data_IF_467844774777
#
_entry.id   IF_467844774777
#
_cell.length_a   1.000
_cell.length_b   1.000
_cell.length_c   1.000
_cell.angle_alpha   90.00
_cell.angle_beta   90.00
_cell.angle_gamma   90.00
#
_symmetry.space_group_name_H-M   'P 1'
#
loop_
_entity.id
_entity.type
_entity.pdbx_description
1 polymer ?
#
# COMPACT_ATOMS: atom_id res chain seq x y z
N UNK A 1 1.60 -10.68 18.51
CA UNK A 1 1.58 -11.81 17.85
C UNK A 1 0.64 -12.79 17.26
N UNK A 2 0.14 -13.17 16.44
CA UNK A 2 -0.83 -13.99 15.62
C UNK A 2 -0.90 -14.99 16.67
N UNK A 3 -1.73 -15.72 17.34
CA UNK A 3 -2.31 -16.63 18.69
C UNK A 3 -1.72 -17.95 17.66
N UNK A 4 -0.90 -18.58 17.48
CA UNK A 4 -0.23 -19.44 17.16
C UNK A 4 -1.07 -21.03 17.73
N UNK A 5 -1.69 -20.78 18.82
CA UNK A 5 -3.09 -21.56 19.62
C UNK A 5 -4.34 -21.71 18.66
N UNK A 6 -4.83 -20.75 17.95
CA UNK A 6 -6.23 -20.25 17.58
C UNK A 6 -6.77 -21.38 16.79
N UNK A 7 -6.12 -22.32 16.14
CA UNK A 7 -6.68 -23.52 15.53
C UNK A 7 -6.33 -24.77 16.82
N UNK A 8 -5.47 -24.86 17.38
CA UNK A 8 -5.28 -26.21 17.67
C UNK A 8 -6.47 -27.20 18.38
N UNK A 9 -7.64 -26.91 18.41
CA UNK A 9 -8.81 -27.92 18.51
C UNK A 9 -9.33 -28.34 17.54
N UNK A 10 -9.15 -27.93 16.28
CA UNK A 10 -9.42 -28.33 15.31
C UNK A 10 -9.17 -29.74 15.00
N UNK A 11 -9.97 -30.73 15.27
CA UNK A 11 -10.23 -32.49 14.88
C UNK A 11 -10.56 -32.46 13.19
N UNK A 12 -9.38 -33.18 12.98
CA UNK A 12 -9.11 -33.12 11.48
C UNK A 12 -9.43 -34.86 11.02
N UNK A 13 -10.56 -35.38 10.84
CA UNK A 13 -11.23 -36.57 10.57
C UNK A 13 -10.59 -37.19 9.24
N UNK A 14 -10.22 -38.59 9.07
CA UNK A 14 -9.75 -39.24 7.92
C UNK A 14 -10.26 -39.36 6.26
N UNK A 15 -11.27 -37.87 6.30
CA UNK A 15 -11.79 -37.61 5.26
C UNK A 15 -12.05 -36.11 5.20
N UNK A 16 -11.13 -35.73 3.83
CA UNK A 16 -11.24 -34.39 3.60
C UNK A 16 -12.11 -33.50 3.10
N UNK A 17 -13.03 -33.44 3.16
CA UNK A 17 -14.35 -32.80 2.59
C UNK A 17 -14.82 -32.85 4.13
N UNK A 18 -14.88 -33.99 5.14
CA UNK A 18 -15.40 -33.62 6.47
C UNK A 18 -14.21 -32.48 7.26
N UNK A 19 -13.38 -32.57 6.77
CA UNK A 19 -12.19 -31.93 7.50
C UNK A 19 -12.25 -30.33 7.05
N UNK A 20 -12.63 -30.31 5.86
CA UNK A 20 -12.45 -29.18 5.14
C UNK A 20 -13.80 -28.66 5.84
N UNK A 21 -15.21 -29.18 6.05
CA UNK A 21 -16.65 -28.85 6.36
C UNK A 21 -16.72 -28.44 7.98
N UNK A 22 -15.40 -28.78 8.81
CA UNK A 22 -15.35 -28.85 10.33
C UNK A 22 -14.35 -27.34 10.43
N UNK A 23 -13.28 -27.18 9.46
CA UNK A 23 -12.38 -25.99 9.84
C UNK A 23 -13.16 -24.70 9.31
N UNK A 24 -13.93 -24.89 8.34
CA UNK A 24 -14.96 -23.99 7.60
C UNK A 24 -15.91 -23.72 8.79
N UNK A 25 -16.88 -24.56 9.23
CA UNK A 25 -17.68 -24.46 10.51
C UNK A 25 -17.20 -23.47 11.95
N UNK A 26 -16.15 -24.16 12.20
CA UNK A 26 -15.49 -23.57 13.36
C UNK A 26 -14.97 -21.97 13.37
N UNK A 27 -14.43 -21.53 12.03
CA UNK A 27 -14.41 -20.21 11.84
C UNK A 27 -15.65 -19.44 11.61
N UNK A 28 -16.87 -20.21 11.14
CA UNK A 28 -17.85 -19.41 10.83
C UNK A 28 -18.23 -19.09 12.35
N UNK A 29 -18.45 -20.22 13.00
CA UNK A 29 -18.75 -20.52 14.61
C UNK A 29 -17.75 -19.31 15.71
N UNK A 30 -16.56 -19.41 15.33
CA UNK A 30 -15.66 -18.35 16.10
C UNK A 30 -16.68 -16.86 15.55
N UNK A 31 -16.06 -16.28 14.17
CA UNK A 31 -16.97 -15.21 13.90
C UNK A 31 -18.32 -15.35 14.60
N UNK A 32 -19.48 -15.48 14.35
CA UNK A 32 -20.67 -15.40 15.04
C UNK A 32 -20.69 -15.28 16.76
N UNK A 33 -19.14 -15.79 16.97
CA UNK A 33 -18.88 -15.75 18.77
C UNK A 33 -18.47 -14.52 19.27
N UNK A 34 -17.87 -13.72 18.15
CA UNK A 34 -17.37 -12.36 18.34
C UNK A 34 -18.11 -10.88 17.90
N UNK A 35 -19.71 -11.74 17.11
CA UNK A 35 -20.15 -10.46 17.23
C UNK A 35 -20.74 -9.43 17.74
N UNK A 36 -20.80 -9.92 19.34
CA UNK A 36 -21.17 -8.86 20.32
C UNK A 36 -20.17 -8.63 20.92
N UNK A 37 -18.84 -9.14 20.70
CA UNK A 37 -17.66 -8.97 21.69
C UNK A 37 -16.58 -7.41 21.41
N UNK A 38 -16.16 -6.79 22.17
CA UNK A 38 -15.51 -5.30 21.76
C UNK A 38 -14.12 -6.02 20.60
N UNK A 39 -13.93 -5.17 19.74
CA UNK A 39 -12.77 -5.63 18.62
C UNK A 39 -11.63 -5.92 18.88
N UNK A 40 -10.63 -6.89 18.56
CA UNK A 40 -10.16 -7.57 19.35
C UNK A 40 -8.46 -6.85 18.39
N UNK A 41 -8.03 -5.34 19.31
CA UNK A 41 -7.03 -4.68 18.33
C UNK A 41 -5.52 -5.22 18.30
N UNK A 42 -5.30 -6.42 19.23
CA UNK A 42 -4.04 -7.42 19.50
C UNK A 42 -4.14 -8.61 18.59
N UNK A 43 -4.93 -8.91 17.63
CA UNK A 43 -5.05 -9.71 16.61
C UNK A 43 -4.94 -9.45 15.11
N UNK A 44 -3.94 -10.19 14.71
CA UNK A 44 -3.02 -9.61 13.44
C UNK A 44 -3.84 -10.61 12.42
N UNK A 45 -4.51 -9.72 11.34
CA UNK A 45 -4.64 -10.33 9.98
C UNK A 45 -3.98 -11.04 9.19
N UNK A 46 -2.31 -11.51 9.25
CA UNK A 46 -1.32 -11.88 8.69
C UNK A 46 -0.13 -12.77 9.79
N UNK A 47 0.58 -13.55 9.29
CA UNK A 47 1.15 -14.25 10.06
C UNK A 47 2.43 -13.31 10.09
N UNK A 48 3.31 -13.39 11.39
CA UNK A 48 4.47 -12.33 11.43
C UNK A 48 5.85 -12.67 10.33
N UNK A 49 5.52 -13.35 9.61
CA UNK A 49 6.59 -13.73 8.50
C UNK A 49 6.43 -13.38 7.20
N UNK A 50 5.33 -12.39 7.22
CA UNK A 50 4.69 -12.55 5.82
C UNK A 50 5.15 -11.26 5.37
N UNK A 51 5.86 -10.77 4.03
CA UNK A 51 6.12 -9.67 3.53
C UNK A 51 4.90 -8.76 3.20
N UNK A 52 4.44 -8.68 3.78
CA UNK A 52 3.31 -7.45 2.96
C UNK A 52 3.46 -6.83 5.04
N UNK A 53 2.43 -5.73 4.69
CA UNK A 53 2.22 -4.66 5.93
C UNK A 53 0.66 -4.62 5.25
N UNK A 54 -0.14 -3.91 6.15
CA UNK A 54 -1.81 -3.36 6.21
C UNK A 54 -2.23 -2.51 7.20
N UNK A 55 -3.08 -1.93 6.95
CA UNK A 55 -3.81 -0.42 7.36
C UNK A 55 -5.23 -1.43 7.94
N UNK A 56 -5.71 -1.11 8.76
CA UNK A 56 -7.21 -1.58 9.11
C UNK A 56 -7.91 -0.76 9.96
N UNK A 57 -8.66 -0.31 8.81
CA UNK A 57 -9.63 1.12 9.27
C UNK A 57 -10.47 1.06 10.54
N UNK A 58 -11.14 -0.12 10.94
CA UNK A 58 -11.79 -0.21 11.80
C UNK A 58 -10.94 -0.25 13.29
N UNK A 59 -9.84 -0.93 13.20
CA UNK A 59 -9.11 -0.35 13.98
C UNK A 59 -8.03 0.87 14.59
N UNK A 60 -7.99 1.38 13.08
CA UNK A 60 -7.25 2.27 13.14
C UNK A 60 -5.97 2.22 13.21
N UNK A 61 -5.16 1.05 12.59
CA UNK A 61 -4.08 0.34 12.92
C UNK A 61 -3.15 -0.03 11.77
N UNK A 62 -1.91 0.11 11.91
CA UNK A 62 -1.27 -0.32 10.87
C UNK A 62 -0.19 -1.76 11.35
N UNK A 63 -0.16 -2.85 10.43
CA UNK A 63 0.66 -4.62 11.22
C UNK A 63 1.84 -4.43 10.52
N UNK A 64 3.01 -4.32 10.49
CA UNK A 64 4.26 -4.38 10.31
C UNK A 64 4.55 -5.79 10.13
N UNK A 65 4.88 -6.98 9.67
CA UNK A 65 5.16 -8.16 10.27
C UNK A 65 6.87 -8.01 9.75
N UNK A 66 7.15 -9.05 10.86
CA UNK A 66 8.62 -9.43 10.87
C UNK A 66 9.55 -9.31 9.20
N UNK A 67 8.52 -10.30 8.81
CA UNK A 67 9.38 -10.41 6.92
C UNK A 67 9.30 -9.23 6.35
N UNK A 68 9.28 -7.92 6.75
CA UNK A 68 9.59 -6.50 6.02
C UNK A 68 10.58 -6.41 6.46
N UNK A 69 11.23 -6.80 7.56
CA UNK A 69 12.96 -6.26 7.94
C UNK A 69 14.12 -6.84 7.86
N UNK A 70 14.32 -7.21 6.49
CA UNK A 70 15.10 -7.97 5.71
C UNK A 70 15.45 -7.12 4.33
N UNK A 71 16.63 -7.04 4.12
CA UNK A 71 17.29 -6.42 2.71
C UNK A 71 16.16 -7.06 1.30
N UNK A 72 16.29 -5.95 0.32
CA UNK A 72 16.27 -4.67 0.30
C UNK A 72 15.36 -3.91 0.83
N UNK A 73 14.21 -3.84 1.91
CA UNK A 73 13.20 -3.29 2.31
C UNK A 73 14.02 -2.75 3.68
N UNK A 74 14.64 -3.31 4.85
CA UNK A 74 15.62 -2.83 5.62
C UNK A 74 16.50 -3.36 6.06
N UNK A 75 17.78 -2.65 6.17
CA UNK A 75 19.03 -3.16 6.40
C UNK A 75 19.50 -2.70 8.01
N UNK A 76 19.74 -2.85 9.00
CA UNK A 76 19.83 -2.06 10.08
C UNK A 76 21.06 -1.91 10.62
N UNK A 77 21.89 -2.18 9.43
CA UNK A 77 23.50 -1.44 8.92
C UNK A 77 23.39 -0.31 7.80
N UNK A 78 22.81 0.25 7.34
CA UNK A 78 21.82 1.18 6.59
C UNK A 78 21.75 2.51 7.22
N UNK A 79 21.98 3.66 6.31
CA UNK A 79 21.57 4.71 7.11
C UNK A 79 19.81 4.87 7.09
N UNK A 80 19.59 6.10 7.91
CA UNK A 80 18.12 6.42 7.92
C UNK A 80 17.65 6.75 6.84
N UNK A 81 17.73 7.14 6.01
CA UNK A 81 17.15 7.90 4.75
C UNK A 81 17.15 6.63 3.85
N UNK A 82 18.61 5.41 3.86
CA UNK A 82 17.87 4.31 3.11
C UNK A 82 16.84 3.75 3.52
N UNK A 83 16.97 3.54 4.76
CA UNK A 83 15.77 2.93 5.52
C UNK A 83 14.24 3.41 5.59
N UNK A 84 14.25 4.83 5.09
CA UNK A 84 13.30 5.87 5.23
C UNK A 84 12.34 5.10 3.90
N UNK A 85 13.71 5.13 3.23
CA UNK A 85 13.28 4.68 1.64
C UNK A 85 12.61 3.60 0.85
N UNK A 86 12.95 2.55 1.97
CA UNK A 86 13.07 1.25 2.24
C UNK A 86 11.80 1.36 2.47
N UNK A 87 11.59 0.67 4.70
CA UNK A 87 10.54 0.25 5.00
C UNK A 87 9.70 1.38 5.25
N UNK A 88 10.51 2.66 5.24
CA UNK A 88 9.55 3.59 5.48
C UNK A 88 8.82 4.08 5.00
N UNK A 89 8.93 3.76 3.28
CA UNK A 89 7.77 3.92 2.12
C UNK A 89 6.90 2.74 2.74
N UNK A 90 6.91 1.81 2.77
CA UNK A 90 5.71 1.12 2.95
C UNK A 90 5.09 1.74 4.48
N UNK A 91 5.53 1.86 5.64
CA UNK A 91 4.99 2.62 6.93
C UNK A 91 4.38 3.87 6.60
N UNK A 92 4.49 4.68 5.74
CA UNK A 92 3.59 5.62 5.31
C UNK A 92 2.85 5.69 4.23
N UNK A 93 3.04 3.69 3.30
CA UNK A 93 1.56 3.45 2.47
C UNK A 93 0.74 3.64 3.62
N UNK A 94 0.78 2.66 4.23
CA UNK A 94 -0.01 1.74 5.40
C UNK A 94 -0.76 3.30 6.21
N UNK A 95 -0.01 4.45 6.86
CA UNK A 95 -0.89 5.37 7.22
C UNK A 95 -1.38 6.22 6.08
N UNK A 96 -0.79 6.34 5.20
CA UNK A 96 -1.50 7.05 3.71
C UNK A 96 -3.51 6.11 3.87
N UNK A 97 -3.19 4.92 3.98
CA UNK A 97 -4.61 4.71 3.90
C UNK A 97 -6.05 4.60 4.68
N UNK A 98 -5.61 5.81 5.80
CA UNK A 98 -6.23 6.06 6.82
C UNK A 98 -6.85 7.62 5.83
N UNK A 99 -6.38 7.93 4.76
CA UNK A 99 -6.37 9.08 4.32
C UNK A 99 -6.80 9.47 2.62
N UNK A 100 -6.76 7.75 1.98
CA UNK A 100 -7.59 7.69 1.10
C UNK A 100 -9.48 7.68 0.64
N UNK A 101 -9.61 7.65 -0.40
CA UNK A 101 -11.03 7.55 -0.45
C UNK A 101 -11.65 6.70 0.27
N UNK A 102 -11.32 5.48 0.75
CA UNK A 102 -11.97 4.52 1.37
C UNK A 102 -11.62 4.54 2.99
N UNK A 103 -10.65 4.94 3.56
CA UNK A 103 -9.89 5.12 5.00
C UNK A 103 -10.40 6.08 5.34
N UNK A 104 -10.52 7.27 4.51
CA UNK A 104 -11.39 8.96 5.16
C UNK A 104 -13.00 8.98 5.32
N UNK A 105 -13.50 8.12 5.20
CA UNK A 105 -14.80 7.08 5.81
C UNK A 105 -14.23 6.55 7.01
N UNK A 106 -13.60 6.58 7.80
CA UNK A 106 -13.53 6.07 9.35
C UNK A 106 -13.10 7.23 10.13
N UNK A 107 -13.86 7.04 11.51
CA UNK A 107 -13.31 7.79 12.54
C UNK A 107 -11.68 7.18 13.23
N UNK A 108 -11.46 7.63 14.29
CA UNK A 108 -10.58 7.61 14.69
C UNK A 108 -10.63 6.71 15.58
N UNK A 109 -11.37 6.31 15.86
CA UNK A 109 -12.48 5.00 16.41
C UNK A 109 -12.94 4.29 15.89
N UNK A 110 -12.53 3.19 14.37
CA UNK A 110 -13.06 2.78 13.40
C UNK A 110 -14.33 2.80 13.40
N UNK A 111 -14.70 3.81 13.44
CA UNK A 111 -16.64 3.88 13.00
C UNK A 111 -16.43 4.44 11.91
N UNK A 112 -17.59 3.57 11.02
CA UNK A 112 -17.60 4.23 10.14
C UNK A 112 -18.50 5.61 9.41
N UNK A 113 -18.01 6.58 9.42
CA UNK A 113 -18.43 8.13 9.65
C UNK A 113 -18.62 9.12 8.16
N UNK A 114 -19.49 7.95 7.00
CA UNK A 114 -19.27 9.10 5.81
C UNK A 114 -19.96 10.53 5.80
N UNK A 115 -20.51 10.83 6.71
CA UNK A 115 -21.37 11.90 7.33
C UNK A 115 -20.30 12.95 7.26
N UNK A 116 -19.59 12.35 7.80
CA UNK A 116 -18.21 14.11 8.24
C UNK A 116 -17.16 14.48 7.00
N UNK A 117 -17.26 13.81 6.08
CA UNK A 117 -16.71 14.15 4.88
C UNK A 117 -17.42 14.54 3.71
N UNK A 118 -17.28 15.98 2.94
CA UNK A 118 -18.28 16.18 1.89
C UNK A 118 -17.68 14.91 0.83
N UNK A 119 -19.10 14.44 0.05
CA UNK A 119 -18.81 13.33 -1.02
C UNK A 119 -17.59 13.96 -2.42
N UNK A 120 -18.27 15.22 -2.35
CA UNK A 120 -16.89 16.20 -3.35
C UNK A 120 -15.73 16.06 -3.07
N UNK A 121 -15.13 15.85 -1.95
CA UNK A 121 -13.58 15.93 -1.45
C UNK A 121 -13.18 14.51 -2.32
N UNK A 122 -13.78 13.67 -1.55
CA UNK A 122 -13.73 11.99 -1.57
C UNK A 122 -13.45 11.66 -3.02
N UNK A 123 -14.43 12.95 -4.05
CA UNK A 123 -14.89 12.26 -5.22
C UNK A 123 -13.23 13.19 -6.10
N UNK A 124 -13.35 14.26 -5.33
CA UNK A 124 -11.79 14.70 -6.45
C UNK A 124 -11.11 14.20 -6.28
N UNK A 125 -10.26 13.70 -4.69
CA UNK A 125 -9.33 13.15 -4.17
C UNK A 125 -9.51 11.77 -5.42
N UNK A 126 -10.26 10.99 -5.61
CA UNK A 126 -10.50 9.42 -6.31
C UNK A 126 -10.27 9.68 -7.64
N UNK A 127 -10.76 11.50 -8.51
CA UNK A 127 -10.66 11.50 -9.89
C UNK A 127 -9.12 11.97 -10.44
N UNK A 128 -8.67 12.27 -9.48
CA UNK A 128 -7.13 13.41 -10.33
C UNK A 128 -6.32 12.43 -10.14
N UNK A 129 -6.46 11.42 -9.03
CA UNK A 129 -5.26 10.24 -8.81
C UNK A 129 -5.95 9.09 -9.93
N UNK A 130 -7.31 8.69 -10.17
CA UNK A 130 -7.63 7.98 -11.00
C UNK A 130 -7.42 8.07 -12.62
N UNK A 131 -7.52 9.37 -12.85
CA UNK A 131 -7.03 10.18 -13.90
C UNK A 131 -5.52 10.20 -14.52
N UNK A 132 -4.49 10.76 -13.10
CA UNK A 132 -3.31 10.77 -13.37
C UNK A 132 -2.92 9.05 -13.53
N UNK A 133 -2.87 7.73 -12.89
CA UNK A 133 -2.22 7.15 -13.11
C UNK A 133 -3.13 6.03 -14.29
N UNK A 134 -4.65 6.39 -14.42
CA UNK A 134 -5.13 5.92 -15.69
C UNK A 134 -4.52 6.48 -16.78
N UNK A 135 -3.97 7.15 -17.34
CA UNK A 135 -3.19 7.98 -18.06
C UNK A 135 -1.62 7.06 -18.39
N UNK A 136 -1.20 5.84 -17.97
CA UNK A 136 0.01 5.96 -17.61
C UNK A 136 -0.28 3.99 -18.64
N UNK A 137 0.89 3.94 -19.35
CA UNK A 137 1.19 2.80 -19.72
C UNK A 137 2.00 1.57 -19.22
N UNK A 138 2.16 0.43 -19.35
CA UNK A 138 3.06 -0.31 -18.91
C UNK A 138 3.37 -1.51 -20.38
N UNK A 139 4.62 -1.84 -20.93
CA UNK A 139 5.22 -2.82 -21.87
C UNK A 139 4.49 -1.74 -23.44
N UNK A 140 4.01 -0.27 -23.10
CA UNK A 140 3.74 0.59 -24.36
C UNK A 140 2.60 -0.53 -25.11
N UNK A 141 1.63 -1.50 -24.24
CA UNK A 141 0.18 -1.76 -24.66
C UNK A 141 -0.56 -1.28 -23.48
N UNK A 142 -0.62 -1.70 -22.60
CA UNK A 142 -1.54 -1.88 -21.51
C UNK A 142 -1.17 -0.05 -20.60
N UNK A 143 -2.69 0.00 -20.68
CA UNK A 143 -3.36 1.17 -19.97
C UNK A 143 -3.76 0.77 -18.19
N UNK A 144 -3.15 1.71 -17.34
CA UNK A 144 -3.67 1.28 -15.64
C UNK A 144 -5.08 1.47 -15.70
N UNK A 145 -5.43 0.83 -15.00
CA UNK A 145 -6.98 0.50 -14.60
C UNK A 145 -6.75 1.95 -13.21
N UNK A 146 -7.16 3.02 -13.46
CA UNK A 146 -7.15 4.38 -12.55
C UNK A 146 -7.68 3.88 -11.72
N UNK A 147 -9.29 3.63 -11.84
CA UNK A 147 -10.29 3.29 -11.18
C UNK A 147 -10.54 2.30 -9.78
N UNK A 148 -9.62 1.14 -10.40
CA UNK A 148 -9.22 -0.37 -9.60
C UNK A 148 -8.00 0.27 -8.33
N UNK A 149 -7.16 0.92 -9.20
CA UNK A 149 -5.89 0.89 -8.44
C UNK A 149 -5.50 2.55 -7.53
N UNK A 150 -6.76 3.10 -7.28
CA UNK A 150 -7.09 4.32 -6.98
C UNK A 150 -6.80 4.60 -5.54
N UNK A 151 -6.80 3.73 -4.35
CA UNK A 151 -6.76 3.69 -3.08
C UNK A 151 -4.71 3.89 -2.95
N UNK A 152 -4.57 2.56 -3.52
CA UNK A 152 -2.87 2.15 -3.51
C UNK A 152 -2.26 2.84 -4.45
N UNK A 153 -2.68 3.63 -5.31
CA UNK A 153 -1.75 4.79 -5.92
C UNK A 153 -1.72 5.89 -4.98
N UNK A 154 -2.68 6.58 -4.16
CA UNK A 154 -3.07 7.26 -3.43
C UNK A 154 -2.25 7.59 -2.17
N UNK A 155 -2.32 6.15 -1.50
CA UNK A 155 -1.57 5.73 -0.34
C UNK A 155 -0.22 5.76 -0.73
N UNK A 156 0.35 5.38 -2.05
CA UNK A 156 1.55 5.23 -2.65
C UNK A 156 2.26 6.82 -3.01
N UNK A 157 1.63 7.53 -3.54
CA UNK A 157 1.87 9.12 -3.37
C UNK A 157 1.85 9.90 -2.12
N UNK A 158 0.57 9.65 -1.32
CA UNK A 158 1.24 10.44 -0.17
C UNK A 158 2.04 10.18 0.73
N UNK A 159 2.08 8.58 0.81
CA UNK A 159 3.58 8.26 1.37
C UNK A 159 4.67 9.27 1.05
N UNK A 160 4.97 8.96 -0.07
CA UNK A 160 6.48 9.45 -0.80
C UNK A 160 6.34 10.99 -0.16
N UNK A 161 5.18 11.66 -0.56
CA UNK A 161 4.86 13.24 -0.81
C UNK A 161 5.82 13.58 0.98
N UNK A 162 5.25 12.84 1.83
CA UNK A 162 4.96 13.00 3.13
C UNK A 162 6.41 12.69 3.39
N UNK A 163 7.69 11.57 3.37
CA UNK A 163 8.61 10.90 3.86
C UNK A 163 9.65 12.22 2.76
N UNK A 164 9.79 12.75 1.75
CA UNK A 164 10.41 13.81 1.22
C UNK A 164 10.47 15.22 1.83
N UNK A 165 9.10 15.34 2.62
CA UNK A 165 8.96 16.84 3.20
C UNK A 165 10.32 16.66 4.36
N UNK A 166 10.63 15.66 5.21
CA UNK A 166 11.42 15.38 6.11
C UNK A 166 12.94 16.26 6.13
N UNK A 167 13.10 15.95 4.88
CA UNK A 167 14.50 16.34 4.48
C UNK A 167 14.80 17.65 3.32
N UNK A 168 15.08 18.33 2.86
CA UNK A 168 15.45 18.75 1.93
C UNK A 168 17.01 18.87 1.37
N UNK A 169 18.25 18.08 1.81
CA UNK A 169 19.27 17.43 1.59
C UNK A 169 19.39 16.93 0.12
N UNK A 170 19.87 16.64 -0.81
CA UNK A 170 19.48 16.50 -2.27
C UNK A 170 20.05 14.83 -1.93
N UNK A 171 21.27 14.44 -1.27
CA UNK A 171 22.10 13.21 -1.00
C UNK A 171 20.91 12.26 -0.17
N UNK A 172 20.10 12.81 0.20
CA UNK A 172 19.58 12.23 1.38
C UNK A 172 18.03 11.87 0.61
N UNK A 173 17.80 12.40 -0.06
CA UNK A 173 16.92 12.96 -1.19
C UNK A 173 17.11 11.38 -2.38
N UNK A 174 18.15 11.44 -2.82
CA UNK A 174 18.69 10.60 -3.64
C UNK A 174 18.77 9.63 -3.22
N UNK A 175 18.81 9.10 -2.00
CA UNK A 175 19.06 7.84 -1.16
C UNK A 175 17.36 7.13 -0.86
N UNK A 176 16.57 7.99 -0.31
CA UNK A 176 15.14 7.35 -0.30
C UNK A 176 14.68 7.25 -1.59
N UNK A 177 14.79 7.91 -2.62
CA UNK A 177 14.20 8.02 -3.71
C UNK A 177 14.84 6.34 -4.75
N UNK A 178 16.35 5.91 -4.86
CA UNK A 178 16.95 4.91 -5.11
C UNK A 178 16.64 4.08 -3.87
N UNK A 179 16.19 3.98 -2.80
CA UNK A 179 16.11 3.10 -1.52
C UNK A 179 14.25 2.69 -1.76
N UNK A 180 13.49 3.50 -2.39
CA UNK A 180 12.21 3.42 -2.97
C UNK A 180 11.92 2.25 -4.63
N UNK A 181 12.77 2.65 -5.77
CA UNK A 181 12.89 2.12 -6.83
C UNK A 181 13.46 0.65 -5.61
N UNK A 182 14.56 0.69 -5.69
CA UNK A 182 15.53 -0.92 -5.09
C UNK A 182 13.91 -1.75 -4.36
N UNK A 183 13.55 -1.29 -3.71
CA UNK A 183 11.95 -1.64 -2.73
C UNK A 183 11.06 -2.70 -4.19
N UNK A 184 10.74 -1.88 -5.02
CA UNK A 184 9.83 -2.26 -6.20
C UNK A 184 10.69 -3.05 -7.17
N UNK A 185 11.75 -3.08 -7.51
CA UNK A 185 12.79 -3.99 -8.32
C UNK A 185 12.43 -5.06 -8.48
N UNK A 186 11.48 -5.47 -9.39
CA UNK A 186 10.87 -7.25 -9.65
C UNK A 186 11.43 -7.59 -11.12
N UNK A 187 11.10 -9.21 -11.39
CA UNK A 187 11.63 -9.64 -12.79
C UNK A 187 9.90 -10.38 -12.56
N UNK A 188 9.66 -9.89 -13.73
CA UNK A 188 8.16 -10.34 -13.76
C UNK A 188 8.31 -11.01 -15.55
N UNK A 189 6.98 -11.88 -15.99
CA UNK A 189 6.97 -12.57 -17.43
C UNK A 189 5.75 -11.52 -17.52
N UNK A 190 5.75 -11.16 -19.06
CA UNK A 190 4.98 -10.47 -19.88
C UNK A 190 3.27 -11.15 -19.64
N UNK A 191 3.09 -11.94 -19.60
CA UNK A 191 1.80 -12.85 -18.98
C UNK A 191 1.41 -12.70 -17.65
N UNK A 192 2.39 -12.24 -16.84
CA UNK A 192 1.86 -12.41 -15.22
C UNK A 192 1.88 -10.86 -15.09
N UNK A 193 2.19 -10.34 -15.83
CA UNK A 193 2.13 -7.77 -15.79
C UNK A 193 0.30 -8.10 -16.69
N UNK A 194 0.60 -8.65 -17.68
CA UNK A 194 -1.02 -8.90 -18.08
C UNK A 194 -2.19 -9.09 -16.86
N UNK A 195 -2.05 -10.30 -15.84
CA UNK A 195 -3.16 -10.98 -15.64
C UNK A 195 -2.55 -9.78 -13.97
N UNK A 196 -1.63 -9.49 -13.80
CA UNK A 196 -1.73 -8.55 -12.67
C UNK A 196 -2.58 -6.91 -12.45
N UNK A 197 -2.83 -6.65 -13.84
CA UNK A 197 -3.17 -5.25 -14.61
C UNK A 197 -4.83 -5.66 -14.19
N UNK A 198 -5.63 -7.02 -14.70
CA UNK A 198 -6.88 -7.45 -14.59
C UNK A 198 -6.97 -7.37 -13.51
N UNK A 199 -6.93 -8.18 -12.55
CA UNK A 199 -7.27 -8.15 -10.95
C UNK A 199 -6.88 -8.03 -10.01
N UNK A 200 -5.24 -7.22 -10.36
CA UNK A 200 -5.01 -6.55 -8.82
C UNK A 200 -5.16 -5.19 -8.28
N UNK A 201 -5.30 -4.49 -7.09
CA UNK A 201 -5.62 -3.05 -6.85
C UNK A 201 -4.29 -2.86 -7.17
N UNK A 202 -3.25 -3.04 -6.55
CA UNK A 202 -1.96 -2.42 -7.24
C UNK A 202 -1.62 -1.69 -8.02
N UNK A 203 -0.96 -1.30 -8.78
CA UNK A 203 -0.39 -0.59 -9.71
C UNK A 203 1.07 -1.35 -10.22
N UNK A 204 1.39 -2.11 -11.23
CA UNK A 204 2.35 -3.04 -11.45
C UNK A 204 4.11 -1.87 -10.91
N UNK A 205 4.98 -2.90 -10.42
CA UNK A 205 5.87 -2.14 -9.68
C UNK A 205 6.66 -0.78 -10.51
N UNK A 206 6.77 -0.99 -11.59
CA UNK A 206 7.61 0.05 -12.70
C UNK A 206 6.19 1.39 -12.49
N UNK A 207 4.52 1.44 -12.27
CA UNK A 207 4.20 2.22 -12.00
C UNK A 207 4.47 2.74 -10.89
N UNK A 208 4.25 1.81 -9.84
CA UNK A 208 4.38 2.43 -8.56
C UNK A 208 5.85 3.20 -8.07
N UNK A 209 6.59 2.93 -8.62
CA UNK A 209 7.85 3.84 -8.84
C UNK A 209 7.84 5.24 -9.98
N UNK A 210 8.01 5.33 -10.97
CA UNK A 210 7.63 6.04 -11.87
C UNK A 210 6.67 6.58 -12.16
N UNK A 211 5.55 6.24 -11.90
CA UNK A 211 4.51 7.23 -11.43
C UNK A 211 4.39 8.06 -10.35
N UNK A 212 4.56 7.35 -9.04
CA UNK A 212 4.69 8.11 -8.38
C UNK A 212 6.06 9.06 -8.26
N UNK A 213 6.78 8.78 -8.55
CA UNK A 213 8.22 9.88 -8.36
C UNK A 213 7.85 10.33 -9.54
N UNK A 214 7.21 10.77 -10.65
CA UNK A 214 7.13 11.83 -11.53
C UNK A 214 6.16 12.78 -10.99
N UNK A 215 5.32 12.49 -9.49
CA UNK A 215 4.53 13.85 -8.74
C UNK A 215 4.89 14.14 -8.04
N UNK A 216 6.23 13.76 -8.10
CA UNK A 216 7.35 14.64 -6.40
C UNK A 216 8.10 15.69 -6.65
N UNK A 217 7.83 16.93 -6.79
CA UNK A 217 8.56 18.13 -6.72
C UNK A 217 10.26 17.83 -6.63
N UNK A 218 10.25 17.29 -5.53
CA UNK A 218 11.75 17.38 -5.12
C UNK A 218 12.24 15.89 -5.62
N UNK A 219 11.87 15.32 -6.65
CA UNK A 219 12.87 14.61 -7.30
C UNK A 219 13.23 14.83 -8.76
N UNK A 220 12.17 16.01 -9.36
CA UNK A 220 12.88 16.75 -10.47
C UNK A 220 13.82 17.66 -10.12
N UNK A 221 14.34 18.21 -8.92
CA UNK A 221 15.44 18.78 -8.31
C UNK A 221 16.55 17.91 -8.04
N UNK A 222 16.41 16.76 -7.59
CA UNK A 222 17.34 15.63 -7.57
C UNK A 222 18.20 15.23 -8.54
N UNK A 223 17.61 15.11 -9.28
CA UNK A 223 17.50 14.78 -10.55
C UNK A 223 18.24 15.20 -11.88
N UNK A 224 17.16 16.79 -11.79
CA UNK A 224 17.49 17.21 -12.70
C UNK A 224 16.22 17.60 -14.12
N UNK A 225 15.27 16.74 -13.61
CA UNK A 225 14.22 16.81 -15.01
C UNK A 225 13.77 17.55 -15.46
N UNK A 226 13.98 16.92 -16.68
CA UNK A 226 13.40 18.28 -17.66
C UNK A 226 12.53 17.73 -18.88
N UNK A 227 11.87 18.48 -19.73
CA UNK A 227 10.87 18.15 -20.63
C UNK A 227 11.30 17.65 -21.76
N UNK A 228 12.47 16.93 -22.05
CA UNK A 228 13.17 15.70 -22.80
C UNK A 228 12.96 14.39 -21.92
N UNK A 229 12.76 14.70 -20.65
CA UNK A 229 13.07 13.32 -19.89
C UNK A 229 11.02 12.10 -19.94
N UNK A 230 11.77 11.18 -20.45
CA UNK A 230 10.31 10.16 -20.68
C UNK A 230 9.18 10.43 -18.45
N UNK A 231 9.95 10.54 -17.56
CA UNK A 231 9.36 10.83 -16.46
C UNK A 231 8.91 12.20 -15.94
N UNK A 232 9.13 12.99 -17.01
CA UNK A 232 8.62 14.66 -17.08
C UNK A 232 6.96 14.64 -16.98
N UNK A 233 6.12 15.29 -15.99
CA UNK A 233 5.04 15.48 -15.81
C UNK A 233 5.35 16.88 -15.96
N UNK A 234 4.51 17.84 -17.11
CA UNK A 234 4.03 19.26 -15.94
C UNK A 234 3.98 20.02 -15.19
N UNK A 235 4.28 20.66 -14.73
CA UNK A 235 4.06 20.96 -12.61
C UNK A 235 2.65 21.20 -12.77
N UNK A 236 1.17 21.95 -13.60
CA UNK A 236 0.18 21.76 -13.38
C UNK A 236 -1.03 20.27 -13.24
N UNK A 237 0.27 19.41 -13.81
CA UNK A 237 -0.84 17.72 -14.17
C UNK A 237 0.08 16.80 -13.11
N UNK A 238 1.01 17.71 -12.09
CA UNK A 238 1.46 16.56 -10.92
C UNK A 238 0.15 16.32 -10.05
N UNK A 239 -0.02 15.30 -9.09
CA UNK A 239 -1.38 14.90 -8.44
C UNK A 239 -0.62 15.35 -7.17
N UNK A 240 -1.19 16.07 -6.26
CA UNK A 240 -1.13 15.99 -4.74
C UNK A 240 -2.23 15.42 -3.99
N UNK A 241 -1.51 14.47 -2.97
CA UNK A 241 -2.57 13.77 -1.85
C UNK A 241 -3.27 14.79 -1.39
N UNK A 242 -2.04 15.47 -0.35
CA UNK A 242 -1.86 16.58 0.29
C UNK A 242 -2.16 17.85 -0.09
#
# INVERSE_FOLDING_TARGET
>A
CPDVNAHKDVQLSGNLLESVIHIKSGTVLEMLSSADKAPNTGEWGMPAYAVNAYYDAQKNSITVPMGLFTAPIFDVNADYYTNLGGLGSVIAHEIGHAFDADGILYDEHGNYRPDRISPKRTELLSDEVSAYFGSMQIMDTFYIDGEQTQTENAADLGGMQVIVSMTDDKEELRRIFESYANLWATLSYDTNASEQIADDVHSPAEIRVNGVLSSVDKFYEVYNISDSDKMFVPYDKRVRVW
#
